data_IF_387955493622
#
_entry.id   IF_387955493622
#
_cell.length_a   1.000
_cell.length_b   1.000
_cell.length_c   1.000
_cell.angle_alpha   90.00
_cell.angle_beta   90.00
_cell.angle_gamma   90.00
#
_symmetry.space_group_name_H-M   'P 1'
#
loop_
_entity.id
_entity.type
_entity.pdbx_description
1 polymer ?
#
# COMPACT_ATOMS: atom_id res chain seq x y z
N UNK A 1 29.38 27.66 -27.21
CA UNK A 1 28.41 28.04 -26.31
C UNK A 1 27.51 26.90 -25.87
N UNK A 2 27.09 26.83 -27.55
CA UNK A 2 25.14 26.62 -28.01
C UNK A 2 25.14 25.07 -27.30
N UNK A 3 25.73 24.23 -27.45
CA UNK A 3 25.95 22.97 -27.67
C UNK A 3 25.97 22.20 -26.37
N UNK A 4 26.96 23.09 -25.29
CA UNK A 4 26.84 22.39 -23.70
C UNK A 4 25.26 22.59 -23.26
N UNK A 5 24.50 23.47 -23.45
CA UNK A 5 23.31 23.82 -22.74
C UNK A 5 22.58 22.68 -23.05
N UNK A 6 22.17 21.82 -24.44
CA UNK A 6 21.55 20.90 -25.19
C UNK A 6 21.75 19.73 -24.70
N UNK A 7 23.09 19.46 -24.10
CA UNK A 7 23.40 18.02 -23.68
C UNK A 7 23.18 18.39 -22.02
N UNK A 8 23.48 19.38 -21.21
CA UNK A 8 22.76 19.38 -19.67
C UNK A 8 21.24 19.22 -19.86
N UNK A 9 20.05 19.73 -20.84
CA UNK A 9 18.87 19.67 -20.76
C UNK A 9 17.84 18.29 -20.96
N UNK A 10 19.02 17.42 -21.74
CA UNK A 10 18.92 16.02 -22.22
C UNK A 10 19.13 15.39 -20.89
N UNK A 11 20.33 15.67 -20.12
CA UNK A 11 20.85 14.67 -19.18
C UNK A 11 19.57 14.58 -18.21
N UNK A 12 19.56 16.35 -17.39
CA UNK A 12 18.37 16.44 -16.71
C UNK A 12 16.92 15.79 -17.21
N UNK A 13 16.73 15.88 -18.18
CA UNK A 13 15.47 14.81 -18.86
C UNK A 13 15.74 13.48 -18.71
N UNK A 14 16.51 13.04 -18.84
CA UNK A 14 17.18 11.53 -18.53
C UNK A 14 16.88 11.09 -17.04
N UNK A 15 17.47 11.66 -16.40
CA UNK A 15 17.56 11.29 -15.04
C UNK A 15 16.18 11.73 -13.99
N UNK A 16 15.49 12.61 -14.76
CA UNK A 16 14.11 13.05 -14.03
C UNK A 16 13.34 11.55 -14.91
N UNK A 17 13.03 11.39 -16.15
CA UNK A 17 12.51 9.91 -16.32
C UNK A 17 12.94 8.57 -15.49
N UNK A 18 13.89 8.70 -15.13
CA UNK A 18 14.88 7.46 -14.76
C UNK A 18 14.23 7.61 -12.73
N UNK A 19 13.20 8.49 -12.82
CA UNK A 19 13.31 8.80 -10.62
C UNK A 19 11.87 8.44 -11.15
N UNK A 20 10.81 8.07 -12.34
CA UNK A 20 9.42 7.64 -12.32
C UNK A 20 9.33 6.25 -11.94
N UNK A 21 8.20 5.84 -11.13
CA UNK A 21 8.07 4.52 -11.28
C UNK A 21 7.43 3.77 -12.10
N UNK A 22 6.46 4.00 -12.89
CA UNK A 22 6.35 3.63 -14.19
C UNK A 22 7.76 2.89 -15.06
N UNK A 23 9.38 4.01 -14.92
CA UNK A 23 10.11 3.05 -15.54
C UNK A 23 10.64 2.05 -14.91
N UNK A 24 10.32 1.62 -13.55
CA UNK A 24 10.88 0.86 -12.78
C UNK A 24 10.83 -0.51 -13.15
N UNK A 25 12.16 -1.42 -12.92
CA UNK A 25 12.32 -2.71 -13.50
C UNK A 25 13.00 -3.28 -12.24
N UNK A 26 13.18 -4.49 -11.98
CA UNK A 26 13.81 -5.26 -10.78
C UNK A 26 13.80 -4.74 -9.75
N UNK A 27 13.02 -4.16 -9.11
CA UNK A 27 13.42 -3.37 -8.03
C UNK A 27 12.22 -4.01 -6.78
N UNK A 28 12.67 -4.17 -5.65
CA UNK A 28 11.72 -4.51 -4.16
C UNK A 28 10.89 -3.22 -4.14
N UNK A 29 9.23 -3.41 -3.83
CA UNK A 29 8.47 -2.04 -3.47
C UNK A 29 7.89 -3.00 -2.31
N UNK A 30 7.69 -1.89 -1.45
CA UNK A 30 7.25 -2.71 -0.06
C UNK A 30 5.85 -1.87 0.51
N UNK A 31 4.59 -2.43 0.16
CA UNK A 31 3.15 -1.92 0.37
C UNK A 31 2.83 -2.37 2.34
N UNK A 32 3.21 -1.19 2.89
CA UNK A 32 2.26 -1.04 4.42
C UNK A 32 0.91 -1.00 4.52
N UNK A 33 0.02 -2.31 5.12
CA UNK A 33 -1.27 -1.02 4.96
C UNK A 33 -2.15 -1.34 6.61
N UNK A 34 -3.42 -1.19 6.66
CA UNK A 34 -4.03 -1.67 7.86
C UNK A 34 -4.70 -2.81 7.66
N UNK A 35 -5.65 -3.00 6.98
CA UNK A 35 -6.42 -3.40 6.97
C UNK A 35 -6.10 -4.62 4.91
N UNK A 36 -7.02 -5.39 4.78
CA UNK A 36 -6.72 -6.62 3.49
C UNK A 36 -7.86 -5.40 2.59
N UNK A 37 -7.61 -4.72 1.73
CA UNK A 37 -8.36 -4.16 0.77
C UNK A 37 -7.49 -2.57 0.45
N UNK A 38 -7.11 -1.75 1.84
CA UNK A 38 -6.62 -0.67 1.65
C UNK A 38 -5.37 -0.16 0.54
N UNK A 39 -4.90 -1.18 0.19
CA UNK A 39 -3.61 -1.25 -0.91
C UNK A 39 -4.26 -1.22 -1.93
N UNK A 40 -5.49 -2.11 -2.22
CA UNK A 40 -6.26 -2.15 -3.64
C UNK A 40 -6.27 -0.82 -3.86
N UNK A 41 -7.70 -0.23 -2.99
CA UNK A 41 -8.14 0.99 -3.21
C UNK A 41 -7.63 2.08 -3.15
N UNK A 42 -6.21 1.74 -2.33
CA UNK A 42 -5.31 3.31 -2.39
C UNK A 42 -4.17 3.31 -3.57
N UNK A 43 -3.39 2.38 -3.87
CA UNK A 43 -2.62 2.05 -4.86
C UNK A 43 -2.74 0.76 -5.44
N UNK A 44 -3.86 0.13 -6.04
CA UNK A 44 -3.89 -1.49 -6.97
C UNK A 44 -2.83 -1.03 -8.10
N UNK A 45 -3.18 -0.31 -8.57
CA UNK A 45 -2.87 0.20 -9.99
C UNK A 45 -1.20 0.09 -10.59
N UNK A 46 -0.89 0.88 -9.51
CA UNK A 46 0.60 0.91 -9.44
C UNK A 46 1.36 -0.05 -8.46
N UNK A 47 0.44 -0.78 -8.11
CA UNK A 47 0.88 -2.28 -7.24
C UNK A 47 1.14 -3.03 -9.03
N UNK A 48 0.15 -3.02 -9.75
CA UNK A 48 0.12 -3.69 -10.97
C UNK A 48 0.80 -3.56 -11.95
N UNK A 49 1.19 -2.22 -12.33
CA UNK A 49 2.12 -1.54 -13.06
C UNK A 49 3.18 -1.96 -12.72
N UNK A 50 3.32 -1.85 -10.91
CA UNK A 50 4.98 -2.40 -10.89
C UNK A 50 5.20 -3.89 -10.81
N UNK A 51 4.39 -5.03 -10.81
CA UNK A 51 4.20 -5.90 -10.80
C UNK A 51 4.72 -6.57 -12.16
N UNK A 52 3.84 -6.12 -13.20
CA UNK A 52 3.83 -5.87 -14.69
C UNK A 52 5.11 -5.96 -15.13
N UNK A 53 5.92 -4.79 -14.62
CA UNK A 53 7.24 -4.63 -14.75
C UNK A 53 8.23 -4.96 -14.33
N UNK A 54 8.16 -6.14 -13.53
CA UNK A 54 8.81 -7.38 -13.00
C UNK A 54 9.51 -6.65 -12.18
N UNK A 55 9.34 -5.69 -11.30
CA UNK A 55 9.51 -5.59 -9.83
C UNK A 55 9.32 -6.37 -8.61
N UNK A 56 9.39 -6.90 -7.75
CA UNK A 56 9.55 -7.47 -6.67
C UNK A 56 8.03 -6.27 -5.88
N UNK A 57 7.22 -6.83 -5.78
CA UNK A 57 5.91 -6.28 -4.66
C UNK A 57 5.75 -6.99 -3.67
N UNK A 58 5.71 -6.56 -2.74
CA UNK A 58 5.86 -6.99 -0.75
C UNK A 58 4.82 -6.32 -0.50
N UNK A 59 3.29 -6.58 0.14
CA UNK A 59 2.16 -6.76 0.85
C UNK A 59 2.86 -6.69 2.54
N UNK A 60 2.19 -5.66 3.56
CA UNK A 60 2.44 -5.85 4.31
C UNK A 60 0.64 -5.31 5.22
N UNK A 61 0.33 -6.33 6.10
CA UNK A 61 -0.85 -6.09 5.87
C UNK A 61 -0.96 -6.16 8.07
N UNK A 62 -1.56 -5.44 8.68
CA UNK A 62 -1.34 -5.41 9.83
C UNK A 62 -2.69 -6.17 10.84
N UNK A 63 -3.67 -5.76 10.17
CA UNK A 63 -4.81 -6.61 11.29
C UNK A 63 -4.92 -7.62 9.90
N UNK A 64 -5.98 -8.54 10.27
CA UNK A 64 -6.75 -9.46 9.60
C UNK A 64 -8.10 -9.22 9.68
N UNK A 65 -8.71 -8.16 9.76
CA UNK A 65 -9.67 -7.23 9.33
C UNK A 65 -11.16 -8.21 9.67
N UNK A 66 -11.35 -8.60 11.10
CA UNK A 66 -12.22 -9.70 11.44
C UNK A 66 -13.29 -9.10 11.56
N UNK A 67 -13.88 -7.80 11.91
CA UNK A 67 -14.91 -6.86 12.63
C UNK A 67 -15.84 -6.00 11.76
N UNK A 68 -15.47 -5.76 10.42
CA UNK A 68 -16.31 -5.46 9.71
C UNK A 68 -17.69 -6.16 9.18
N UNK A 69 -18.70 -6.65 9.57
CA UNK A 69 -19.71 -6.99 9.21
C UNK A 69 -20.77 -6.95 9.99
N UNK A 70 -21.90 -6.74 8.84
CA UNK A 70 -23.34 -6.75 9.91
C UNK A 70 -24.06 -7.96 9.81
N UNK A 71 -23.67 -9.15 9.08
CA UNK A 71 -24.34 -10.55 9.45
C UNK A 71 -23.89 -11.02 10.75
N UNK A 72 -24.86 -10.98 11.48
CA UNK A 72 -25.54 -11.54 12.63
C UNK A 72 -24.57 -12.69 12.99
N UNK A 73 -25.02 -14.08 11.91
CA UNK A 73 -24.27 -15.38 12.00
C UNK A 73 -22.78 -15.36 11.35
N UNK A 74 -22.30 -14.18 11.59
CA UNK A 74 -20.77 -13.98 11.05
C UNK A 74 -19.65 -14.08 12.17
N UNK A 75 -18.99 -14.73 12.19
CA UNK A 75 -17.65 -14.99 13.56
C UNK A 75 -16.05 -14.20 12.94
N UNK A 76 -15.65 -13.66 13.68
CA UNK A 76 -14.34 -12.88 13.61
C UNK A 76 -13.54 -13.79 12.79
N UNK A 77 -12.89 -15.15 13.24
CA UNK A 77 -12.58 -16.02 12.82
C UNK A 77 -12.83 -16.41 11.68
N UNK A 78 -14.33 -16.40 10.97
CA UNK A 78 -14.91 -16.93 9.92
C UNK A 78 -14.35 -15.41 8.69
N UNK A 79 -14.76 -14.42 9.01
CA UNK A 79 -14.51 -13.32 8.68
C UNK A 79 -13.10 -12.77 7.96
N UNK A 80 -12.02 -13.13 8.97
CA UNK A 80 -10.83 -13.05 9.17
C UNK A 80 -10.59 -14.14 7.62
N UNK A 81 -10.91 -15.29 7.54
CA UNK A 81 -10.88 -16.27 6.66
C UNK A 81 -11.05 -15.96 5.58
N UNK A 82 -12.45 -15.12 5.29
CA UNK A 82 -12.97 -14.75 3.83
C UNK A 82 -12.00 -13.58 3.84
N UNK A 83 -11.52 -12.43 4.43
CA UNK A 83 -10.93 -11.56 4.00
C UNK A 83 -10.08 -11.77 3.80
N UNK A 84 -8.92 -12.80 3.77
CA UNK A 84 -7.70 -13.33 3.81
C UNK A 84 -7.87 -13.96 2.46
N UNK A 85 -8.70 -14.95 2.38
CA UNK A 85 -8.85 -15.62 0.83
C UNK A 85 -9.21 -14.18 -0.33
N UNK A 86 -10.09 -13.36 -0.25
CA UNK A 86 -10.52 -12.19 -1.02
C UNK A 86 -9.27 -11.33 -1.22
N UNK A 87 -8.24 -11.03 -0.51
CA UNK A 87 -6.92 -10.45 -0.51
C UNK A 87 -6.30 -11.32 -1.70
N UNK A 88 -5.76 -12.14 -1.11
CA UNK A 88 -4.85 -13.32 -1.94
C UNK A 88 -5.23 -13.12 -3.78
N UNK A 89 -6.67 -13.18 -3.42
CA UNK A 89 -7.51 -13.46 -4.57
C UNK A 89 -7.14 -11.74 -5.57
N UNK A 90 -7.07 -10.97 -4.93
CA UNK A 90 -7.29 -9.22 -5.28
C UNK A 90 -5.65 -9.09 -5.70
N UNK A 91 -4.67 -9.87 -4.87
CA UNK A 91 -3.30 -9.48 -4.84
C UNK A 91 -2.86 -10.39 -6.28
N UNK A 92 -3.74 -11.45 -6.48
CA UNK A 92 -3.09 -12.39 -7.31
C UNK A 92 -3.47 -11.71 -8.79
N UNK A 93 -4.70 -10.80 -8.99
CA UNK A 93 -5.42 -9.89 -10.18
C UNK A 93 -4.32 -8.83 -10.42
N UNK A 94 -3.63 -8.42 -9.94
CA UNK A 94 -2.70 -7.63 -8.99
C UNK A 94 -1.55 -8.03 -10.40
N UNK A 95 -1.03 -9.44 -10.48
CA UNK A 95 0.08 -10.05 -10.53
C UNK A 95 1.12 -10.02 -9.38
N UNK A 96 0.44 -10.26 -8.33
CA UNK A 96 1.27 -10.34 -6.83
C UNK A 96 1.18 -11.81 -6.11
N UNK A 97 2.10 -12.44 -6.33
CA UNK A 97 1.80 -14.01 -5.99
C UNK A 97 1.85 -13.73 -4.19
N UNK A 98 0.75 -14.93 -3.35
CA UNK A 98 0.61 -14.64 -2.65
C UNK A 98 1.65 -15.26 -1.75
N UNK A 99 2.72 -15.72 -1.67
CA UNK A 99 4.17 -15.66 -0.89
C UNK A 99 4.86 -14.42 -0.42
N UNK A 100 4.19 -13.02 -1.08
CA UNK A 100 4.38 -12.03 -1.36
C UNK A 100 3.61 -11.23 -0.26
N UNK A 101 2.59 -11.65 0.54
CA UNK A 101 1.66 -11.23 1.16
C UNK A 101 2.53 -11.82 2.82
N UNK A 102 2.60 -10.64 3.75
CA UNK A 102 3.00 -10.94 4.59
C UNK A 102 1.68 -10.10 5.69
N UNK A 103 1.43 -11.24 6.90
CA UNK A 103 0.59 -10.96 7.21
C UNK A 103 0.93 -11.07 8.84
N UNK A 104 0.43 -9.41 9.79
CA UNK A 104 0.88 -9.64 11.05
C UNK A 104 -0.07 -9.76 12.39
N UNK A 105 -1.17 -10.01 11.31
CA UNK A 105 -1.74 -10.86 12.22
C UNK A 105 -2.69 -10.07 13.52
N UNK A 106 -3.18 -8.93 13.66
CA UNK A 106 -3.54 -7.75 14.77
C UNK A 106 -4.99 -8.14 14.48
N UNK A 107 -5.71 -7.87 15.70
CA UNK A 107 -6.97 -8.03 15.22
C UNK A 107 -7.82 -6.31 14.98
N UNK A 108 -8.36 -6.50 13.96
CA UNK A 108 -9.33 -5.32 13.42
C UNK A 108 -9.61 -4.38 14.67
N UNK A 109 -9.37 -3.25 14.22
CA UNK A 109 -10.01 -1.87 15.83
C UNK A 109 -9.02 -2.13 16.91
N UNK A 110 -7.80 -2.72 17.25
CA UNK A 110 -6.81 -3.20 18.11
C UNK A 110 -5.69 -2.77 18.03
N UNK A 111 -4.89 -1.76 17.10
CA UNK A 111 -4.10 -1.73 16.62
C UNK A 111 -3.39 -0.64 17.75
N UNK A 112 -4.38 -0.01 18.56
CA UNK A 112 -4.39 1.56 19.18
C UNK A 112 -3.75 0.60 20.91
N UNK A 113 -3.89 -1.08 20.73
CA UNK A 113 -4.31 -1.52 22.20
C UNK A 113 -2.67 -2.27 21.83
N UNK A 114 -1.83 -2.54 20.81
CA UNK A 114 -1.02 -3.22 20.57
C UNK A 114 0.45 -2.49 20.92
N UNK A 115 1.63 -2.77 21.76
CA UNK A 115 2.68 -2.30 21.62
C UNK A 115 3.04 -1.35 20.45
N UNK A 116 3.62 -0.33 20.75
CA UNK A 116 4.02 0.52 19.33
C UNK A 116 5.52 -0.33 19.14
N UNK A 117 5.80 -0.44 20.24
CA UNK A 117 7.46 -0.83 19.86
C UNK A 117 7.56 -2.14 19.52
N UNK A 118 6.60 -3.12 19.41
CA UNK A 118 6.70 -4.75 18.48
C UNK A 118 5.97 -4.11 17.37
N UNK A 119 5.08 -3.32 17.23
CA UNK A 119 4.56 -3.11 15.56
C UNK A 119 5.74 -2.39 14.97
N UNK A 120 5.82 -1.39 15.32
CA UNK A 120 7.08 -0.59 14.59
C UNK A 120 8.82 -1.57 14.76
N UNK A 121 9.19 -2.46 15.13
CA UNK A 121 9.90 -3.83 15.37
C UNK A 121 9.56 -4.85 14.56
N UNK A 122 8.26 -5.33 13.82
CA UNK A 122 7.79 -6.31 12.92
C UNK A 122 8.42 -5.68 11.67
N UNK A 123 7.78 -4.32 11.40
CA UNK A 123 7.92 -3.60 10.48
C UNK A 123 9.12 -3.11 9.93
N UNK A 124 9.96 -2.81 10.65
CA UNK A 124 11.60 -2.90 10.71
C UNK A 124 12.39 -3.68 10.68
N UNK A 125 11.60 -4.91 11.02
CA UNK A 125 12.52 -6.05 10.96
C UNK A 125 12.57 -6.44 9.11
N UNK A 126 11.10 -6.20 8.69
CA UNK A 126 11.07 -6.48 7.25
C UNK A 126 11.62 -5.75 6.39
N UNK A 127 11.89 -4.57 6.65
CA UNK A 127 12.23 -3.39 6.24
C UNK A 127 14.04 -4.00 5.73
N UNK A 128 14.37 -4.02 6.64
CA UNK A 128 15.22 -4.94 7.03
C UNK A 128 16.20 -6.12 5.89
N UNK A 129 15.15 -6.87 6.32
CA UNK A 129 15.16 -7.98 5.42
C UNK A 129 14.65 -7.70 3.80
N UNK A 130 13.97 -7.30 3.63
CA UNK A 130 13.57 -6.60 2.30
C UNK A 130 14.35 -5.79 1.33
N UNK A 131 14.97 -4.66 2.38
CA UNK A 131 15.74 -3.59 1.40
C UNK A 131 15.12 -3.17 0.23
N UNK A 132 13.56 -2.38 0.54
CA UNK A 132 12.88 -2.09 -0.78
C UNK A 132 13.30 -0.36 -0.87
N UNK A 133 13.27 -0.51 -2.28
CA UNK A 133 13.61 0.39 -3.19
C UNK A 133 12.59 1.51 -2.73
N UNK A 134 11.58 0.97 -2.72
CA UNK A 134 10.59 2.38 -2.02
C UNK A 134 9.40 1.32 -1.35
N UNK A 135 8.90 2.52 -0.23
CA UNK A 135 7.89 1.99 0.69
C UNK A 135 6.59 2.75 0.27
N UNK A 136 5.60 2.36 0.06
CA UNK A 136 3.81 2.73 0.13
C UNK A 136 3.45 2.27 1.63
N UNK A 137 3.03 3.47 1.99
CA UNK A 137 1.95 4.04 3.64
C UNK A 137 0.69 4.63 2.71
N UNK A 138 -0.61 4.24 4.21
CA UNK A 138 -1.50 5.05 4.45
C UNK A 138 -0.96 6.31 4.75
N UNK A 139 -1.61 7.78 4.07
CA UNK A 139 -1.07 8.97 4.33
C UNK A 139 -1.49 8.94 5.80
N UNK A 140 -0.44 10.21 7.00
CA UNK A 140 -0.46 10.05 8.27
C UNK A 140 -1.03 11.59 7.83
N UNK A 141 -0.89 12.43 6.71
CA UNK A 141 -1.59 13.89 6.80
C UNK A 141 -0.55 14.13 7.20
N UNK A 142 -0.16 15.67 6.93
CA UNK A 142 1.11 16.61 7.33
C UNK A 142 1.17 16.78 8.38
N UNK A 143 0.23 17.17 8.98
CA UNK A 143 -0.10 17.49 10.46
C UNK A 143 -0.51 15.96 11.53
N UNK A 144 -0.59 14.71 10.94
CA UNK A 144 -0.34 14.08 11.52
C UNK A 144 -2.16 13.68 12.11
N UNK A 145 -2.72 14.35 11.86
CA UNK A 145 -4.41 14.62 12.32
C UNK A 145 -5.37 13.40 11.57
N UNK A 146 -4.88 12.47 10.35
CA UNK A 146 -6.38 12.89 8.96
C UNK A 146 -6.98 11.71 9.75
N UNK A 147 -6.91 10.52 10.48
CA UNK A 147 -7.65 9.53 10.72
C UNK A 147 -8.49 9.17 11.76
N UNK A 148 -10.00 9.39 11.50
CA UNK A 148 -10.74 8.78 12.73
C UNK A 148 -10.67 7.40 12.87
N UNK A 149 -10.33 6.57 11.87
CA UNK A 149 -10.12 4.82 12.11
C UNK A 149 -8.47 4.94 12.73
N UNK A 150 -8.75 4.26 14.29
CA UNK A 150 -7.23 4.30 14.96
C UNK A 150 -6.66 3.13 14.18
N UNK A 151 -6.97 2.25 13.40
CA UNK A 151 -5.81 1.37 12.97
C UNK A 151 -5.25 2.26 11.80
N UNK A 152 -5.76 3.14 10.83
CA UNK A 152 -5.35 4.15 10.24
C UNK A 152 -4.48 4.54 10.39
N UNK A 153 -4.35 5.01 11.71
CA UNK A 153 -3.87 6.14 12.38
C UNK A 153 -2.10 5.33 12.87
N UNK A 154 -2.37 4.28 13.56
CA UNK A 154 -1.83 3.42 14.27
C UNK A 154 -0.34 3.02 12.84
N UNK A 155 -1.18 2.22 11.70
CA UNK A 155 -0.61 2.19 10.76
C UNK A 155 0.36 3.11 10.12
N UNK A 156 -0.22 4.12 9.89
CA UNK A 156 0.67 5.23 9.54
C UNK A 156 1.61 5.53 10.38
N UNK A 157 1.59 5.64 11.49
CA UNK A 157 2.55 6.31 12.35
C UNK A 157 3.81 5.26 12.91
N UNK A 158 3.14 3.77 13.21
CA UNK A 158 4.07 2.85 13.14
C UNK A 158 4.99 2.59 12.23
N UNK A 159 4.71 2.81 10.61
CA UNK A 159 5.11 2.31 9.11
C UNK A 159 6.19 3.45 9.48
N UNK A 160 6.05 4.93 9.99
CA UNK A 160 6.86 6.16 9.56
C UNK A 160 8.01 5.70 10.73
N UNK A 161 7.57 5.83 11.44
CA UNK A 161 8.50 5.39 13.05
C UNK A 161 9.71 4.03 12.43
N UNK A 162 8.90 2.69 12.12
CA UNK A 162 9.83 1.52 11.65
C UNK A 162 10.60 1.85 10.28
N UNK A 163 10.31 2.99 9.16
CA UNK A 163 11.24 3.23 8.88
C UNK A 163 12.11 4.15 9.07
N UNK A 164 12.15 5.17 9.87
CA UNK A 164 13.62 5.68 11.00
C UNK A 164 14.48 4.79 11.84
N UNK A 165 13.27 3.61 12.31
CA UNK A 165 14.13 2.59 13.05
C UNK A 165 14.87 1.59 12.67
N UNK A 166 14.55 1.57 11.26
CA UNK A 166 15.71 0.43 10.13
C UNK A 166 16.58 1.20 9.81
N UNK A 167 17.29 2.42 9.90
CA UNK A 167 18.29 3.19 9.57
C UNK A 167 19.27 2.59 10.87
N UNK A 168 18.59 3.01 11.98
CA UNK A 168 19.91 2.51 12.89
C UNK A 168 20.04 1.51 13.45
N UNK A 169 20.82 0.83 14.17
CA UNK A 169 21.58 -0.52 14.61
C UNK A 169 21.17 -0.16 16.05
N UNK A 170 21.18 0.76 16.64
CA UNK A 170 20.79 0.25 17.95
C UNK A 170 18.99 0.46 18.24
N UNK A 171 18.24 0.81 17.53
CA UNK A 171 16.88 0.19 17.76
C UNK A 171 16.59 -1.26 16.92
N UNK A 172 16.18 -2.13 17.62
CA UNK A 172 16.26 -3.54 18.14
C UNK A 172 17.02 -4.22 16.97
N UNK A 173 18.19 -3.82 18.49
CA UNK A 173 19.45 -4.63 17.95
C UNK A 173 19.44 -6.11 17.55
N UNK A 174 18.58 -6.56 17.92
CA UNK A 174 18.11 -8.23 18.53
C UNK A 174 18.37 -8.25 16.35
N UNK A 175 17.78 -7.69 15.67
CA UNK A 175 17.33 -8.23 14.52
C UNK A 175 19.11 -8.04 13.92
N UNK A 176 20.03 -6.93 14.15
CA UNK A 176 21.60 -7.26 13.96
C UNK A 176 22.27 -8.49 14.34
N UNK A 177 21.94 -8.90 15.71
CA UNK A 177 22.82 -9.81 16.56
C UNK A 177 22.51 -11.43 16.28
N UNK A 178 20.88 -11.24 16.23
CA UNK A 178 20.47 -13.02 16.08
C UNK A 178 20.12 -13.18 14.45
N UNK A 179 19.56 -12.51 13.56
CA UNK A 179 19.06 -12.67 12.20
C UNK A 179 20.45 -12.03 11.28
N UNK A 180 21.10 -11.08 11.90
CA UNK A 180 22.33 -10.63 10.55
C UNK A 180 21.76 -9.55 9.71
N UNK A 181 20.72 -8.77 10.44
CA UNK A 181 20.23 -7.91 9.36
C UNK A 181 20.61 -6.75 9.86
N UNK A 182 20.97 -6.20 8.66
CA UNK A 182 21.99 -5.13 8.69
C UNK A 182 20.90 -3.80 8.13
N UNK A 183 21.34 -2.98 9.45
CA UNK A 183 20.52 -1.45 8.95
C UNK A 183 20.08 -1.09 7.54
N UNK A 184 19.36 -0.39 7.29
CA UNK A 184 18.39 0.01 5.73
C UNK A 184 17.79 1.06 5.79
N UNK A 185 18.20 2.27 5.49
CA UNK A 185 17.33 3.68 4.84
C UNK A 185 16.49 3.42 3.50
N UNK A 186 15.54 3.57 3.90
CA UNK A 186 14.24 3.62 2.35
C UNK A 186 14.59 4.94 2.25
N UNK A 187 15.09 4.72 0.23
CA UNK A 187 15.37 5.50 -0.46
C UNK A 187 14.36 6.90 -0.30
N UNK A 188 12.64 5.91 -0.62
CA UNK A 188 11.83 7.48 -1.06
C UNK A 188 10.25 6.40 -0.85
N UNK A 189 9.67 7.03 -0.10
CA UNK A 189 8.54 6.87 0.49
C UNK A 189 6.81 7.28 -0.16
N UNK A 190 5.90 6.63 -0.78
CA UNK A 190 4.64 6.89 -1.31
C UNK A 190 3.62 6.39 -0.56
N UNK A 191 2.88 7.77 0.14
CA UNK A 191 1.74 7.76 0.95
C UNK A 191 0.31 7.84 -0.06
N UNK A 192 -0.14 6.58 0.41
CA UNK A 192 -1.80 7.05 -0.45
C UNK A 192 -2.62 7.44 0.67
N UNK A 193 -3.31 7.25 -0.34
CA UNK A 193 -4.76 8.43 0.10
C UNK A 193 -5.02 10.12 0.41
N UNK A 194 -3.42 9.92 0.45
CA UNK A 194 -2.97 11.52 0.21
C UNK A 194 -4.13 12.78 -0.46
N UNK A 195 -4.17 14.09 0.76
CA UNK A 195 -5.24 15.11 0.73
C UNK A 195 -4.79 15.03 -1.16
N UNK A 196 -6.10 15.52 -2.05
CA UNK A 196 -5.79 16.56 -2.72
C UNK A 196 -4.45 17.09 -2.92
N UNK A 197 -4.66 18.30 -2.07
CA UNK A 197 -4.10 19.59 -1.37
C UNK A 197 -2.38 18.78 -1.14
N UNK A 198 -2.26 18.05 -0.53
CA UNK A 198 -0.77 17.29 -0.09
C UNK A 198 -0.03 16.25 -1.13
N UNK A 199 -1.15 16.03 -2.49
CA UNK A 199 -0.68 15.00 -3.50
C UNK A 199 0.67 15.32 -4.39
N UNK A 200 1.66 15.16 -4.56
CA UNK A 200 3.11 15.83 -5.09
C UNK A 200 3.32 14.79 -6.29
N UNK A 201 2.73 13.55 -6.17
CA UNK A 201 3.48 12.38 -7.01
C UNK A 201 1.80 11.94 -7.38
N UNK A 202 1.54 12.23 -9.26
CA UNK A 202 0.60 11.25 -10.07
C UNK A 202 1.51 9.90 -11.10
N UNK A 203 0.62 9.31 -10.52
CA UNK A 203 0.82 7.57 -11.51
C UNK A 203 -0.04 7.70 -12.67
N UNK A 204 0.22 7.55 -13.88
CA UNK A 204 -1.02 7.46 -14.65
C UNK A 204 -1.37 5.99 -15.08
N UNK A 205 -2.72 5.65 -14.84
CA UNK A 205 -3.16 4.14 -14.83
C UNK A 205 -4.01 4.27 -15.49
N UNK A 206 -4.21 4.48 -16.96
CA UNK A 206 -5.43 4.40 -18.08
C UNK A 206 -5.57 2.98 -18.36
N UNK A 207 -3.88 2.07 -18.48
CA UNK A 207 -3.99 0.39 -18.53
C UNK A 207 -3.94 -0.13 -17.61
N UNK A 208 -4.24 0.35 -16.26
CA UNK A 208 -4.04 -0.83 -15.08
C UNK A 208 -5.40 -0.01 -14.48
N UNK A 209 -6.37 0.63 -14.83
CA UNK A 209 -7.99 1.17 -13.98
C UNK A 209 -8.48 -0.43 -13.71
N UNK A 210 -8.82 -1.30 -14.78
CA UNK A 210 -9.41 -2.15 -15.08
C UNK A 210 -9.21 -3.07 -14.30
N UNK A 211 -7.87 -3.66 -14.75
CA UNK A 211 -6.94 -4.42 -13.60
C UNK A 211 -6.95 -4.18 -11.90
N UNK A 212 -7.30 -2.74 -11.28
CA UNK A 212 -7.53 -2.28 -9.83
C UNK A 212 -8.90 -2.19 -9.42
N UNK A 213 -9.98 -2.01 -10.76
CA UNK A 213 -11.21 -2.54 -10.30
C UNK A 213 -11.75 -3.93 -9.98
N UNK A 214 -11.21 -4.59 -11.02
CA UNK A 214 -10.87 -6.44 -10.74
C UNK A 214 -10.30 -6.62 -9.89
N UNK A 215 -9.69 -6.04 -9.18
CA UNK A 215 -9.13 -6.27 -7.79
C UNK A 215 -9.96 -6.07 -6.59
N UNK A 216 -10.35 -4.91 -6.62
CA UNK A 216 -11.47 -4.33 -5.95
C UNK A 216 -12.49 -5.04 -6.04
N UNK A 217 -13.09 -5.69 -6.61
CA UNK A 217 -14.30 -6.46 -6.50
C UNK A 217 -14.01 -8.05 -6.09
N UNK A 218 -12.55 -7.96 -6.04
CA UNK A 218 -12.62 -9.34 -4.84
C UNK A 218 -12.44 -9.48 -3.54
N UNK A 219 -13.07 -8.41 -3.15
CA UNK A 219 -13.36 -7.78 -1.37
C UNK A 219 -14.78 -8.04 -1.43
N UNK A 220 -15.53 -8.73 -1.93
CA UNK A 220 -17.09 -9.59 -1.71
C UNK A 220 -17.99 -8.86 -0.64
N UNK A 221 -16.85 -9.29 0.62
CA UNK A 221 -17.65 -9.28 1.91
C UNK A 221 -17.58 -7.58 2.48
N UNK A 222 -17.37 -6.94 1.50
CA UNK A 222 -17.28 -5.39 2.04
C UNK A 222 -18.04 -4.59 1.19
N UNK A 223 -18.45 -5.23 0.45
CA UNK A 223 -19.72 -4.77 -0.69
C UNK A 223 -21.13 -5.25 0.09
N UNK A 224 -22.11 -4.51 -0.52
CA UNK A 224 -23.75 -5.15 -0.35
C UNK A 224 -23.79 -5.86 -1.53
N UNK A 225 -24.59 -7.19 -1.23
CA UNK A 225 -25.57 -7.19 -0.24
C UNK A 225 -24.32 -8.37 0.70
N UNK A 226 -23.34 -8.28 0.57
CA UNK A 226 -22.89 -9.36 1.58
C UNK A 226 -22.24 -9.02 2.64
N UNK A 227 -22.13 -7.82 2.69
CA UNK A 227 -21.48 -7.01 4.46
C UNK A 227 -22.60 -7.07 5.30
N UNK A 228 -23.80 -7.54 4.69
CA UNK A 228 -25.51 -7.72 5.65
C UNK A 228 -25.47 -8.89 5.41
N UNK A 229 -25.18 -9.87 4.43
CA UNK A 229 -25.45 -11.75 4.26
C UNK A 229 -24.37 -11.94 3.81
N UNK A 230 -23.17 -12.16 4.41
CA UNK A 230 -22.29 -12.87 3.70
C UNK A 230 -22.59 -13.86 2.09
N UNK A 231 -22.46 -13.77 1.82
CA UNK A 231 -22.13 -14.10 0.16
C UNK A 231 -21.23 -14.50 -0.51
N UNK A 232 -20.60 -15.44 -1.17
CA UNK A 232 -19.09 -15.64 -1.45
C UNK A 232 -19.33 -15.08 -3.11
N UNK A 233 -20.38 -14.96 -3.78
CA UNK A 233 -20.87 -14.39 -5.39
C UNK A 233 -21.65 -13.41 -5.21
N UNK A 234 -20.83 -12.82 -6.29
CA UNK A 234 -21.84 -11.28 -6.73
C UNK A 234 -22.44 -11.51 -7.74
N UNK A 235 -23.92 -10.68 -7.98
CA UNK A 235 -24.54 -10.69 -8.84
C UNK A 235 -24.08 -9.93 -10.00
N UNK A 236 -24.62 -10.18 -11.13
CA UNK A 236 -23.83 -9.48 -12.48
C UNK A 236 -24.54 -7.48 -12.37
N UNK A 237 -25.87 -7.15 -11.35
CA UNK A 237 -25.97 -5.90 -11.26
C UNK A 237 -24.97 -5.01 -10.44
N UNK A 238 -25.04 -5.92 -9.39
CA UNK A 238 -24.21 -5.49 -8.45
C UNK A 238 -22.76 -4.91 -8.85
N UNK A 239 -22.41 -5.96 -9.47
CA UNK A 239 -20.91 -5.92 -10.17
C UNK A 239 -20.72 -5.02 -10.98
N UNK A 240 -21.52 -4.62 -11.79
CA UNK A 240 -21.26 -3.62 -12.78
C UNK A 240 -21.70 -1.89 -12.27
N UNK A 241 -22.80 -2.29 -11.05
CA UNK A 241 -22.71 -1.14 -10.12
C UNK A 241 -21.66 -0.45 -9.63
N UNK A 242 -20.69 -1.37 -9.04
CA UNK A 242 -19.66 -1.21 -8.54
C UNK A 242 -18.61 -1.00 -9.23
N UNK A 243 -18.24 -1.44 -10.73
CA UNK A 243 -17.19 -1.19 -11.87
C UNK A 243 -17.59 0.16 -12.05
N UNK A 244 -18.42 0.66 -12.51
CA UNK A 244 -18.94 2.23 -12.95
C UNK A 244 -18.64 3.41 -11.24
N UNK A 245 -18.99 2.50 -10.35
CA UNK A 245 -18.59 3.32 -9.21
C UNK A 245 -17.33 3.87 -8.70
N UNK A 246 -16.69 2.90 -8.58
CA UNK A 246 -15.10 2.86 -8.69
C UNK A 246 -14.64 3.38 -9.78
N UNK A 247 -15.10 3.12 -11.25
CA UNK A 247 -14.66 4.33 -12.40
C UNK A 247 -14.79 5.53 -12.18
N UNK A 248 -16.26 5.79 -11.62
CA UNK A 248 -16.47 7.06 -11.67
C UNK A 248 -16.08 7.99 -10.23
N UNK A 249 -15.27 7.31 -9.48
CA UNK A 249 -14.14 8.19 -8.23
C UNK A 249 -12.91 7.88 -8.24
N UNK A 250 -12.47 7.22 -9.14
CA UNK A 250 -11.13 7.20 -9.62
C UNK A 250 -10.93 8.64 -10.56
N UNK A 251 -9.67 9.32 -9.45
CA UNK A 251 -9.38 10.46 -10.02
C UNK A 251 -8.54 10.89 -10.87
N UNK A 252 -8.97 11.96 -12.16
CA UNK A 252 -8.44 12.53 -13.54
C UNK A 252 -7.70 13.33 -12.55
N UNK A 253 -6.38 13.65 -13.80
CA UNK A 253 -5.83 14.62 -14.42
C UNK A 253 -5.32 14.65 -15.62
N UNK A 254 -5.09 15.87 -16.09
CA UNK A 254 -5.04 16.25 -17.85
C UNK A 254 -5.69 15.42 -18.84
N UNK A 255 -6.87 14.77 -18.42
CA UNK A 255 -7.85 13.82 -19.38
C UNK A 255 -7.55 12.25 -19.07
N UNK A 256 -6.24 12.28 -18.23
CA UNK A 256 -6.08 10.71 -17.61
C UNK A 256 -6.68 10.39 -16.46
N UNK A 257 -6.85 8.64 -16.35
CA UNK A 257 -6.74 8.59 -14.54
C UNK A 257 -5.37 8.60 -14.17
N UNK A 258 -5.40 8.65 -12.63
CA UNK A 258 -4.16 8.83 -11.76
C UNK A 258 -4.88 8.45 -10.68
N UNK A 259 -3.14 7.49 -9.83
CA UNK A 259 -3.08 7.34 -8.83
C UNK A 259 -2.21 8.68 -7.96
N UNK A 260 -2.95 9.00 -6.61
CA UNK A 260 -1.92 10.21 -6.22
C UNK A 260 -1.39 9.80 -5.05
N UNK A 261 -0.04 10.28 -4.93
CA UNK A 261 0.93 10.57 -3.38
C UNK A 261 1.43 11.28 -3.21
N UNK A 262 1.15 11.52 -1.86
CA UNK A 262 2.40 12.06 -1.08
C UNK A 262 3.97 11.69 -1.07
N UNK A 263 4.50 12.00 -1.62
CA UNK A 263 5.95 11.81 -1.93
C UNK A 263 6.94 12.06 -1.50
N UNK A 264 7.48 11.93 -0.24
CA UNK A 264 8.76 11.75 0.50
C UNK A 264 9.67 11.08 0.40
N UNK A 265 10.71 11.93 0.57
CA UNK A 265 12.32 11.08 1.03
C UNK A 265 12.81 11.61 2.41
N UNK A 266 13.68 10.70 2.69
CA UNK A 266 14.44 10.42 4.21
C UNK A 266 14.95 11.90 5.01
N UNK A 267 15.15 13.01 3.69
CA UNK A 267 15.50 13.83 4.63
C UNK A 267 14.49 14.95 4.60
N UNK A 268 13.02 14.80 4.08
CA UNK A 268 12.09 15.35 4.18
C UNK A 268 11.27 15.28 5.20
N UNK A 269 11.35 14.04 5.87
CA UNK A 269 10.97 13.39 7.22
C UNK A 269 11.28 14.18 8.62
N UNK A 270 12.19 15.26 8.25
CA UNK A 270 12.52 16.01 9.89
C UNK A 270 12.11 16.57 10.05
#
# INVERSE_FOLDING_TARGET
>A
MWFLIVWLLALAGSVQAQDRIESWTGKTVMIVTPHPDDDVYGCGAAMAMLAKNRNKVIVVIYTNDDKGSFDLEMTSERLARIRKAEQEAACSTLGIPKENIIWLGYPDGELEYAAPRELCGQVARLIRLYRPDALFSIDPGENHERWHKTDHRMAAFNTIDAVRAAEFHLYYPEHLLYEGLKPYKVPVMFYYYALQADANYWVNIDSFLDTKIEAALKHVSQYEPSINKYRSDMDKGVRDALVAYFRGRSQKREGHYVEAFRRATSFNQQ
#
